data_IF_012143119165
#
_entry.id   IF_012143119165
#
_cell.length_a   1.000
_cell.length_b   1.000
_cell.length_c   1.000
_cell.angle_alpha   90.00
_cell.angle_beta   90.00
_cell.angle_gamma   90.00
#
_symmetry.space_group_name_H-M   'P 1'
#
loop_
_entity.id
_entity.type
_entity.pdbx_description
1 polymer ?
#
# COMPACT_ATOMS: atom_id res chain seq x y z
N UNK A 1 5.03 -20.43 5.98
CA UNK A 1 3.96 -18.81 5.39
C UNK A 1 5.23 -18.20 5.12
N UNK A 2 5.19 -16.96 4.38
CA UNK A 2 5.73 -15.97 3.67
C UNK A 2 4.82 -15.00 4.82
N UNK A 3 6.44 -13.72 5.13
CA UNK A 3 5.64 -12.74 6.04
C UNK A 3 6.08 -11.84 5.20
N UNK A 4 5.69 -10.23 5.56
CA UNK A 4 6.53 -9.12 4.72
C UNK A 4 8.08 -9.08 5.17
N UNK A 5 8.71 -9.47 6.14
CA UNK A 5 9.75 -9.39 6.59
C UNK A 5 10.94 -9.91 5.01
N UNK A 6 10.28 -10.78 4.79
CA UNK A 6 10.89 -11.45 3.05
C UNK A 6 10.70 -10.89 2.26
N UNK A 7 10.07 -9.50 1.92
CA UNK A 7 9.90 -8.53 1.14
C UNK A 7 10.54 -6.99 1.09
N UNK A 8 10.77 -6.19 0.11
CA UNK A 8 11.13 -4.96 0.28
C UNK A 8 9.23 -4.06 0.61
N UNK A 9 9.45 -3.23 1.64
CA UNK A 9 7.93 -2.74 1.80
C UNK A 9 7.91 -1.25 2.76
N UNK A 10 7.24 -0.85 2.17
CA UNK A 10 7.24 0.98 3.03
C UNK A 10 5.56 1.40 3.03
N UNK A 11 5.57 2.18 4.42
CA UNK A 11 4.23 2.48 4.50
C UNK A 11 4.25 3.99 3.67
N UNK A 12 3.10 4.06 2.68
CA UNK A 12 2.74 5.20 2.36
C UNK A 12 1.59 6.12 2.48
N UNK A 13 1.29 6.83 3.18
CA UNK A 13 0.55 7.63 4.48
C UNK A 13 0.02 8.91 3.63
N UNK A 14 -1.34 9.13 3.33
CA UNK A 14 -2.10 10.40 3.15
C UNK A 14 -1.86 11.55 3.76
N UNK A 15 -1.60 11.25 5.42
CA UNK A 15 -1.42 11.86 6.71
C UNK A 15 -0.06 12.53 6.39
N UNK A 16 0.39 13.67 7.04
CA UNK A 16 1.53 14.54 7.46
C UNK A 16 2.11 13.93 8.45
N UNK A 17 3.28 13.48 8.58
CA UNK A 17 4.64 13.17 9.68
C UNK A 17 3.92 12.98 10.98
N UNK A 18 3.32 13.94 11.74
CA UNK A 18 3.09 14.11 12.81
C UNK A 18 1.78 12.80 13.58
N UNK A 19 0.97 12.90 12.20
CA UNK A 19 -0.23 12.16 12.22
C UNK A 19 0.31 10.65 11.96
N UNK A 20 1.17 10.19 11.16
CA UNK A 20 2.00 9.23 10.90
C UNK A 20 2.71 8.78 11.87
N UNK A 21 3.11 9.63 12.49
CA UNK A 21 4.19 9.17 13.64
C UNK A 21 3.12 8.63 14.66
N UNK A 22 2.08 9.03 15.36
CA UNK A 22 0.53 8.65 16.20
C UNK A 22 0.42 7.50 15.75
N UNK A 23 0.02 7.44 14.32
CA UNK A 23 -0.60 5.98 14.39
C UNK A 23 0.66 4.53 13.93
N UNK A 24 1.69 4.80 13.85
CA UNK A 24 2.64 3.79 13.68
C UNK A 24 2.65 3.77 15.21
N UNK A 25 3.09 4.63 16.16
CA UNK A 25 3.33 4.11 17.15
C UNK A 25 2.45 3.02 18.14
N UNK A 26 0.84 3.61 17.61
CA UNK A 26 -0.43 2.13 18.23
C UNK A 26 -0.06 1.42 17.44
N UNK A 27 0.45 1.21 16.20
CA UNK A 27 0.53 -0.37 15.84
C UNK A 27 2.14 -0.99 16.24
N UNK A 28 3.24 -0.40 17.12
CA UNK A 28 3.99 -0.54 17.71
C UNK A 28 4.96 -1.14 16.69
N UNK A 29 5.29 0.36 16.11
CA UNK A 29 6.25 0.70 14.98
C UNK A 29 7.57 1.35 15.64
N UNK A 30 8.54 1.84 15.26
CA UNK A 30 9.29 2.97 15.01
C UNK A 30 9.49 3.11 14.26
N UNK A 31 9.10 4.72 13.92
CA UNK A 31 9.43 5.77 12.69
C UNK A 31 11.02 4.92 11.87
N UNK A 32 12.02 5.40 13.06
CA UNK A 32 13.64 4.80 12.40
C UNK A 32 13.58 3.77 11.56
N UNK A 33 12.73 2.59 11.88
CA UNK A 33 13.07 1.40 11.78
C UNK A 33 12.35 0.85 10.24
N UNK A 34 11.23 1.97 9.83
CA UNK A 34 10.28 1.70 8.72
C UNK A 34 10.65 2.72 7.62
N UNK A 35 10.52 2.11 6.46
CA UNK A 35 10.78 3.38 5.36
C UNK A 35 8.91 3.90 5.12
N UNK A 36 9.04 5.25 4.89
CA UNK A 36 7.66 5.94 5.17
C UNK A 36 7.84 7.23 4.34
N UNK A 37 7.01 7.09 3.43
CA UNK A 37 6.41 8.23 2.73
C UNK A 37 5.04 9.22 3.00
N UNK A 38 5.13 10.36 3.34
CA UNK A 38 4.09 10.81 4.06
C UNK A 38 3.65 11.96 2.60
N UNK A 39 2.39 12.42 3.50
CA UNK A 39 1.67 13.69 2.28
C UNK A 39 2.65 14.74 2.00
N UNK A 40 3.38 15.11 3.14
CA UNK A 40 4.59 16.41 3.10
C UNK A 40 6.14 15.74 1.82
N UNK A 41 5.67 14.73 1.24
CA UNK A 41 6.76 13.84 1.10
C UNK A 41 6.79 14.03 -0.85
N UNK A 42 5.36 14.55 -0.90
CA UNK A 42 5.07 14.56 -2.40
C UNK A 42 4.27 15.62 -3.19
N UNK A 43 4.03 15.89 -3.80
CA UNK A 43 3.97 17.15 -4.31
C UNK A 43 1.97 17.22 -4.24
N UNK A 44 1.69 16.05 -4.65
CA UNK A 44 -0.08 15.14 -4.98
C UNK A 44 -0.39 13.92 -4.27
N UNK A 45 -1.34 14.27 -3.24
CA UNK A 45 -1.80 12.97 -2.72
C UNK A 45 -2.71 12.30 -3.50
N UNK A 46 -3.10 11.26 -3.06
CA UNK A 46 -4.02 10.10 -4.02
C UNK A 46 -5.05 11.11 -4.06
N UNK A 47 -5.97 10.44 -5.26
CA UNK A 47 -5.63 9.87 -6.01
C UNK A 47 -4.41 10.33 -7.34
N UNK A 48 -3.69 10.79 -7.21
CA UNK A 48 -2.43 11.05 -7.55
C UNK A 48 -1.30 9.89 -6.98
N UNK A 49 -0.64 9.29 -8.14
CA UNK A 49 0.50 8.36 -7.31
C UNK A 49 1.48 8.58 -6.91
N UNK A 50 1.85 9.71 -6.87
CA UNK A 50 3.01 10.24 -6.07
C UNK A 50 3.72 9.86 -4.91
N UNK A 51 2.70 9.33 -4.23
CA UNK A 51 2.82 8.57 -2.38
C UNK A 51 3.74 7.14 -2.89
N UNK A 52 3.25 6.60 -3.98
CA UNK A 52 3.56 5.13 -4.63
C UNK A 52 4.83 5.32 -5.36
N UNK A 53 4.99 6.01 -6.44
CA UNK A 53 5.87 6.24 -7.02
C UNK A 53 7.09 6.53 -6.04
N UNK A 54 7.13 7.24 -5.03
CA UNK A 54 7.87 7.73 -3.86
C UNK A 54 8.41 6.77 -3.20
N UNK A 55 7.41 5.69 -2.60
CA UNK A 55 7.41 4.51 -2.35
C UNK A 55 8.36 4.01 -2.92
N UNK A 56 8.47 3.29 -4.22
CA UNK A 56 8.96 2.59 -4.75
C UNK A 56 10.57 2.77 -5.20
N UNK A 57 10.31 4.48 -5.33
CA UNK A 57 11.69 4.86 -5.58
C UNK A 57 12.87 4.81 -4.19
N UNK A 58 12.06 4.88 -3.15
CA UNK A 58 12.69 4.66 -2.15
C UNK A 58 13.22 3.40 -1.52
N UNK A 59 12.81 2.19 -2.10
CA UNK A 59 12.93 0.79 -1.71
C UNK A 59 13.46 0.07 -2.99
N UNK A 60 13.90 1.15 -4.10
CA UNK A 60 14.95 1.11 -5.23
C UNK A 60 14.19 -0.12 -6.61
N UNK A 61 13.07 -0.31 -6.38
CA UNK A 61 12.13 -1.46 -7.39
C UNK A 61 11.32 -0.26 -8.28
N UNK A 62 11.40 -0.68 -9.73
CA UNK A 62 10.40 -0.84 -10.48
C UNK A 62 9.10 -0.35 -9.87
N UNK A 63 7.99 1.02 -10.28
CA UNK A 63 6.78 0.36 -10.18
C UNK A 63 5.95 -0.59 -10.22
N UNK A 64 6.20 -1.03 -12.00
CA UNK A 64 5.53 -1.82 -12.41
C UNK A 64 5.49 -3.36 -11.83
N UNK A 65 6.71 -3.47 -10.79
CA UNK A 65 6.94 -4.87 -10.22
C UNK A 65 6.61 -4.90 -8.63
N UNK A 66 5.78 -3.39 -8.26
CA UNK A 66 5.08 -3.19 -6.77
C UNK A 66 3.75 -3.43 -6.88
N UNK A 67 3.27 -4.01 -5.65
CA UNK A 67 2.49 -4.17 -4.92
C UNK A 67 1.90 -2.93 -4.07
N UNK A 68 0.76 -2.40 -4.41
CA UNK A 68 0.18 -1.18 -3.52
C UNK A 68 -1.24 -2.09 -2.81
N UNK A 69 -1.20 -2.20 -1.23
CA UNK A 69 -2.04 -2.81 -0.75
C UNK A 69 -3.23 -1.51 0.24
N UNK A 70 -4.13 -1.59 -0.37
CA UNK A 70 -5.07 -0.58 0.17
C UNK A 70 -6.31 -1.07 1.07
N UNK A 71 -6.98 0.31 1.50
CA UNK A 71 -8.54 -0.21 1.84
C UNK A 71 -9.40 0.82 0.90
N UNK A 72 -9.18 1.65 0.31
CA UNK A 72 -9.77 2.81 -0.37
C UNK A 72 -9.88 2.35 -1.83
N UNK A 73 -10.76 3.11 -2.66
CA UNK A 73 -10.56 3.29 -4.05
C UNK A 73 -9.65 4.24 -4.67
N UNK A 74 -9.39 5.27 -3.41
CA UNK A 74 -8.25 5.90 -4.21
C UNK A 74 -7.01 5.38 -3.96
N UNK A 75 -6.85 4.35 -3.34
CA UNK A 75 -5.47 3.80 -3.34
C UNK A 75 -5.48 2.81 -4.46
N UNK A 76 -6.52 2.45 -5.00
CA UNK A 76 -6.51 1.45 -6.01
C UNK A 76 -6.43 2.26 -7.26
N UNK A 77 -7.07 3.20 -7.26
CA UNK A 77 -6.42 4.52 -8.63
C UNK A 77 -5.77 4.81 -8.65
N UNK A 78 -4.51 5.43 -7.91
CA UNK A 78 -3.59 5.79 -7.43
C UNK A 78 -2.25 4.71 -8.04
N UNK A 79 -2.77 3.31 -8.13
CA UNK A 79 -2.08 2.09 -8.63
C UNK A 79 -2.28 2.26 -9.79
N UNK A 80 -3.36 1.93 -10.03
CA UNK A 80 -3.49 1.94 -11.73
C UNK A 80 -3.23 2.96 -12.18
N UNK A 81 -2.85 4.56 -12.08
CA UNK A 81 -2.36 5.16 -12.65
C UNK A 81 -1.18 5.23 -13.08
N UNK A 82 -0.10 4.70 -12.11
CA UNK A 82 1.30 3.93 -11.94
C UNK A 82 1.53 2.94 -12.73
N UNK A 83 0.74 2.11 -12.99
CA UNK A 83 0.76 1.14 -13.18
C UNK A 83 1.61 -0.53 -12.38
N UNK A 84 1.50 -0.09 -10.93
CA UNK A 84 1.72 -1.13 -9.85
C UNK A 84 -0.05 -2.14 -9.63
N UNK A 85 0.37 -2.97 -9.37
CA UNK A 85 -0.67 -4.16 -8.87
C UNK A 85 -1.33 -3.84 -7.73
N UNK A 86 -2.66 -3.06 -8.07
CA UNK A 86 -3.49 -2.79 -6.65
C UNK A 86 -4.27 -4.38 -5.82
N UNK A 87 -4.26 -3.97 -4.16
CA UNK A 87 -4.63 -5.68 -3.85
C UNK A 87 -5.72 -4.51 -2.98
N UNK A 88 -6.83 -5.00 -2.69
CA UNK A 88 -7.73 -4.17 -1.84
C UNK A 88 -7.71 -4.89 -0.59
N UNK A 89 -8.52 -4.16 0.22
CA UNK A 89 -8.99 -4.95 1.38
C UNK A 89 -10.16 -4.56 2.01
N UNK A 90 -10.99 -5.09 2.51
CA UNK A 90 -12.37 -4.42 2.92
C UNK A 90 -12.15 -4.03 4.24
N UNK A 91 -11.17 -3.52 5.10
CA UNK A 91 -11.26 -3.24 6.30
C UNK A 91 -11.63 -1.42 6.24
N UNK A 92 -11.95 -0.78 5.10
CA UNK A 92 -12.01 0.62 4.90
C UNK A 92 -13.26 0.61 4.26
N UNK A 93 -14.20 -0.40 4.50
CA UNK A 93 -15.46 0.43 4.27
C UNK A 93 -15.84 0.10 2.92
N UNK A 94 -15.23 0.16 1.89
CA UNK A 94 -15.42 -0.46 0.51
C UNK A 94 -15.74 -1.41 -0.04
N UNK A 95 -16.95 -1.97 -1.45
CA UNK A 95 -17.21 -3.24 -0.82
C UNK A 95 -16.24 -4.05 -2.24
N UNK A 96 -16.04 -5.35 -2.75
CA UNK A 96 -15.22 -6.02 -3.63
C UNK A 96 -15.53 -5.39 -5.16
N UNK A 97 -16.67 -5.17 -5.56
CA UNK A 97 -17.24 -4.56 -6.22
C UNK A 97 -16.53 -3.27 -7.04
N UNK A 98 -16.56 -2.26 -5.91
CA UNK A 98 -15.83 -0.85 -5.52
C UNK A 98 -14.04 -0.85 -5.95
N UNK A 99 -13.87 -1.69 -5.07
CA UNK A 99 -12.17 -1.95 -5.23
C UNK A 99 -11.99 -2.59 -6.76
N UNK A 100 -12.29 -3.12 -7.27
CA UNK A 100 -12.17 -4.08 -8.12
C UNK A 100 -12.52 -2.93 -9.05
N UNK A 101 -13.71 -2.32 -9.54
CA UNK A 101 -14.31 -1.25 -10.17
C UNK A 101 -12.65 -0.31 -10.45
N UNK A 102 -12.17 0.39 -9.15
CA UNK A 102 -10.85 1.15 -9.02
C UNK A 102 -9.64 0.49 -9.22
N UNK A 103 -9.85 -1.07 -9.89
CA UNK A 103 -8.62 -1.19 -10.31
C UNK A 103 -7.84 -2.25 -9.50
N UNK A 104 -8.15 -3.16 -8.18
CA UNK A 104 -7.83 -4.47 -7.51
C UNK A 104 -7.53 -5.30 -8.29
N UNK A 105 -6.31 -6.06 -8.53
CA UNK A 105 -6.26 -6.92 -8.93
C UNK A 105 -7.23 -8.23 -8.04
N UNK A 106 -7.22 -7.95 -7.03
CA UNK A 106 -7.80 -9.15 -6.06
C UNK A 106 -8.17 -7.94 -4.69
N UNK A 107 -8.78 -9.02 -4.06
CA UNK A 107 -9.83 -8.04 -2.86
C UNK A 107 -9.57 -9.35 -1.86
N UNK A 108 -9.05 -8.89 -0.32
CA UNK A 108 -9.11 -9.67 0.62
C UNK A 108 -9.67 -8.70 2.02
N UNK A 109 -10.55 -9.71 3.28
CA UNK A 109 -11.27 -9.44 3.87
C UNK A 109 -10.60 -8.25 4.72
N UNK A 110 -8.95 -8.44 5.50
CA UNK A 110 -8.00 -7.72 6.03
C UNK A 110 -6.80 -7.96 6.08
N UNK A 111 -5.86 -7.35 6.23
CA UNK A 111 -4.67 -7.69 6.45
C UNK A 111 -4.18 -9.23 6.66
N UNK A 112 -4.83 -9.82 7.53
CA UNK A 112 -4.48 -11.15 8.26
C UNK A 112 -5.17 -12.14 7.00
N UNK A 113 -5.74 -12.21 6.37
CA UNK A 113 -5.97 -12.94 5.04
C UNK A 113 -5.46 -12.72 3.98
N UNK A 114 -4.56 -11.51 4.07
CA UNK A 114 -3.73 -11.27 2.91
C UNK A 114 -2.55 -12.22 3.15
N UNK A 115 -2.30 -11.87 4.49
CA UNK A 115 -0.94 -12.90 4.47
C UNK A 115 -1.25 -14.21 4.17
N UNK A 116 -2.19 -15.17 4.65
CA UNK A 116 -3.08 -16.41 4.80
C UNK A 116 -3.07 -16.50 3.14
N UNK A 117 -2.77 -15.55 2.01
CA UNK A 117 -2.93 -15.77 0.62
C UNK A 117 -2.01 -14.80 -0.30
N UNK A 118 -0.25 -14.74 0.85
CA UNK A 118 -0.02 -14.23 0.05
C UNK A 118 0.64 -14.79 -1.34
N UNK A 119 0.57 -15.54 -1.59
CA UNK A 119 1.55 -16.57 -2.51
C UNK A 119 0.13 -16.34 -3.90
N UNK A 120 -0.82 -16.04 -3.28
CA UNK A 120 -0.97 -15.76 -5.14
C UNK A 120 -0.79 -14.54 -5.64
N UNK A 121 -0.21 -13.58 -4.49
CA UNK A 121 0.29 -11.99 -5.47
C UNK A 121 1.30 -11.62 -5.13
N UNK A 122 2.55 -12.96 -4.21
CA UNK A 122 3.42 -11.95 -3.89
C UNK A 122 4.35 -12.92 -4.62
N UNK A 123 4.30 -14.33 -4.42
CA UNK A 123 5.17 -15.25 -4.91
C UNK A 123 5.55 -15.73 -6.34
N UNK A 124 5.50 -14.69 -7.52
CA UNK A 124 5.54 -14.54 -8.77
C UNK A 124 6.82 -15.01 -9.29
N UNK A 125 7.30 -15.74 -10.29
CA UNK A 125 8.36 -15.56 -10.56
C UNK A 125 8.99 -14.02 -11.06
#
# INVERSE_FOLDING_TARGET
>A
MRSLLHFKWCIATSGGMDTAAINLKALGLDIAQVNLITRDDVKYGKPDPDLFLAGASKLDVPIEECLVIGDAIWDMLAARRCKATGIGLLCGGYDTGELERAGALRVYEDPLALLQHLDEVASRP
#
